data_IF_065121930473
#
_entry.id   IF_065121930473
#
_cell.length_a   1.000
_cell.length_b   1.000
_cell.length_c   1.000
_cell.angle_alpha   90.00
_cell.angle_beta   90.00
_cell.angle_gamma   90.00
#
_symmetry.space_group_name_H-M   'P 1'
#
loop_
_entity.id
_entity.type
_entity.pdbx_description
1 polymer ?
#
# COMPACT_ATOMS: atom_id res chain seq x y z
N UNK A 1 3.18 -5.47 -26.75
CA UNK A 1 2.80 -5.43 -25.83
C UNK A 1 1.70 -4.26 -25.36
N UNK A 2 0.51 -4.38 -25.24
CA UNK A 2 -0.23 -2.97 -25.09
C UNK A 2 0.51 -1.73 -24.34
N UNK A 3 0.86 -0.52 -24.22
CA UNK A 3 1.43 0.38 -23.67
C UNK A 3 0.80 0.62 -22.71
N UNK A 4 -0.46 0.15 -22.05
CA UNK A 4 -1.29 0.57 -21.25
C UNK A 4 -1.25 -0.67 -19.81
N UNK A 5 -0.53 -1.98 -20.56
CA UNK A 5 -0.22 -2.78 -19.63
C UNK A 5 1.36 -2.90 -19.44
N UNK A 6 1.90 -2.16 -20.24
CA UNK A 6 3.46 -2.26 -20.04
C UNK A 6 3.34 -1.20 -18.63
N UNK A 7 2.69 0.37 -18.97
CA UNK A 7 3.06 1.20 -17.57
C UNK A 7 1.92 0.45 -16.32
N UNK A 8 1.46 -0.46 -16.19
CA UNK A 8 0.73 -1.19 -15.32
C UNK A 8 1.68 -2.19 -14.70
N UNK A 9 2.47 -2.97 -15.07
CA UNK A 9 3.52 -3.83 -15.29
C UNK A 9 4.72 -2.48 -14.39
N UNK A 10 4.89 -1.49 -14.93
CA UNK A 10 6.11 -0.86 -14.41
C UNK A 10 5.35 -0.07 -13.12
N UNK A 11 4.07 0.35 -13.39
CA UNK A 11 3.80 1.02 -11.89
C UNK A 11 3.77 -0.23 -10.75
N UNK A 12 3.51 -1.49 -10.90
CA UNK A 12 3.59 -2.13 -9.53
C UNK A 12 4.70 -3.03 -9.50
N UNK A 13 5.82 -3.17 -10.38
CA UNK A 13 7.17 -3.46 -10.36
C UNK A 13 7.74 -1.94 -9.99
N UNK A 14 7.59 -0.94 -10.22
CA UNK A 14 8.00 0.21 -9.49
C UNK A 14 7.82 0.93 -8.12
N UNK A 15 6.75 -0.05 -8.08
CA UNK A 15 6.02 -0.10 -5.90
C UNK A 15 7.10 -0.63 -5.59
N UNK A 16 7.06 -2.44 -6.09
CA UNK A 16 7.61 -3.36 -5.38
C UNK A 16 9.72 -3.09 -5.48
N UNK A 17 9.82 -2.63 -6.08
CA UNK A 17 11.41 -2.14 -6.43
C UNK A 17 11.71 -1.08 -5.96
N UNK A 18 10.73 0.15 -5.65
CA UNK A 18 10.71 1.17 -4.91
C UNK A 18 11.10 0.93 -3.13
N UNK A 19 10.01 -0.21 -2.40
CA UNK A 19 9.74 -0.88 -1.12
C UNK A 19 10.89 -1.23 -0.90
N UNK A 20 11.57 -2.33 -1.70
CA UNK A 20 12.72 -3.08 -1.28
C UNK A 20 14.08 -2.00 -1.88
N UNK A 21 14.06 -1.66 -2.01
CA UNK A 21 15.48 -0.33 -1.78
C UNK A 21 15.00 0.31 -0.87
N UNK A 22 13.97 0.78 -0.51
CA UNK A 22 13.72 1.96 0.23
C UNK A 22 13.70 0.87 1.83
N UNK A 23 13.19 0.03 2.12
CA UNK A 23 13.27 -0.49 3.60
C UNK A 23 14.62 -0.88 4.53
N UNK A 24 15.73 -0.87 3.86
CA UNK A 24 17.04 -1.58 4.44
C UNK A 24 16.98 0.05 5.39
N UNK A 25 17.10 0.99 4.96
CA UNK A 25 17.25 2.67 5.11
C UNK A 25 16.23 3.68 5.55
N UNK A 26 14.94 2.62 6.22
CA UNK A 26 13.80 3.02 6.74
C UNK A 26 14.11 3.68 8.10
N UNK A 27 13.82 4.99 8.29
CA UNK A 27 14.19 5.82 10.07
C UNK A 27 15.11 5.98 9.79
N UNK A 28 16.53 5.68 9.23
CA UNK A 28 17.73 6.09 9.66
C UNK A 28 18.03 7.30 8.65
N UNK A 29 18.70 7.90 9.47
CA UNK A 29 19.41 9.12 9.41
C UNK A 29 20.24 9.35 8.26
N UNK A 30 20.45 10.45 7.50
CA UNK A 30 21.55 10.04 6.30
C UNK A 30 23.22 10.07 6.12
N UNK A 31 23.23 10.74 7.93
CA UNK A 31 24.52 9.93 8.73
C UNK A 31 24.71 8.71 8.45
N UNK A 32 23.44 7.89 9.79
CA UNK A 32 23.88 6.22 9.44
C UNK A 32 23.65 5.80 8.45
N UNK A 33 22.74 6.03 7.19
CA UNK A 33 23.06 5.30 5.89
C UNK A 33 24.28 5.42 5.23
N UNK A 34 25.04 6.36 5.25
CA UNK A 34 26.52 6.40 4.85
C UNK A 34 27.50 5.73 5.97
N UNK A 35 27.09 5.58 6.91
CA UNK A 35 27.71 4.83 8.24
C UNK A 35 28.09 3.50 7.67
N UNK A 36 26.46 2.82 7.49
CA UNK A 36 26.24 1.44 7.17
C UNK A 36 26.91 0.75 5.88
N UNK A 37 26.36 1.71 5.02
CA UNK A 37 25.88 1.38 3.89
C UNK A 37 26.95 1.88 2.54
N UNK A 38 27.04 2.93 2.86
CA UNK A 38 28.19 4.07 2.26
C UNK A 38 27.87 4.74 1.24
N UNK A 39 27.74 4.31 0.08
CA UNK A 39 27.11 4.51 -1.43
C UNK A 39 26.32 3.46 -2.03
N UNK A 40 24.81 3.62 -1.48
CA UNK A 40 23.74 2.73 -2.55
C UNK A 40 23.96 2.61 -3.76
N UNK A 41 24.18 1.36 -4.33
CA UNK A 41 23.81 1.52 -5.76
C UNK A 41 23.11 -0.13 -6.61
N UNK A 42 22.46 -0.65 -5.53
CA UNK A 42 21.58 -1.47 -5.70
C UNK A 42 20.88 -2.14 -4.40
N UNK A 43 19.94 -3.13 -4.83
CA UNK A 43 19.37 -3.73 -3.25
C UNK A 43 20.49 -4.11 -2.29
N UNK A 44 20.55 -3.64 -1.21
CA UNK A 44 20.93 -4.46 0.07
C UNK A 44 20.21 -5.08 1.01
N UNK A 45 20.84 -5.86 2.00
CA UNK A 45 20.64 -6.44 3.09
C UNK A 45 20.12 -5.26 4.06
N UNK A 46 19.09 -5.20 5.16
CA UNK A 46 18.83 -4.55 6.29
C UNK A 46 20.02 -5.40 7.16
N UNK A 47 20.68 -4.19 7.85
CA UNK A 47 20.99 -4.05 9.22
C UNK A 47 20.34 -4.44 10.04
N UNK A 48 21.31 -5.66 11.24
CA UNK A 48 20.78 -6.19 11.79
C UNK A 48 19.95 -5.05 13.38
N UNK A 49 20.25 -3.75 12.96
CA UNK A 49 20.12 -2.52 13.99
C UNK A 49 19.05 -1.94 13.61
N UNK A 50 18.88 -2.31 11.81
CA UNK A 50 17.23 -1.37 11.47
C UNK A 50 16.38 -1.70 12.33
N UNK A 51 15.31 -0.67 12.80
CA UNK A 51 13.85 -0.03 13.61
C UNK A 51 13.02 -1.52 13.53
N UNK A 52 12.80 -1.70 12.46
CA UNK A 52 11.49 -2.17 11.94
C UNK A 52 12.11 -3.78 10.93
N UNK A 53 12.94 -3.95 10.46
CA UNK A 53 13.08 -5.05 9.80
C UNK A 53 14.25 -5.64 9.46
N UNK A 54 15.36 -5.86 11.12
CA UNK A 54 16.63 -6.09 11.44
C UNK A 54 17.02 -7.28 10.49
N UNK A 55 17.94 -7.57 9.86
CA UNK A 55 18.38 -8.32 8.61
C UNK A 55 17.55 -8.89 7.44
N UNK A 56 16.30 -8.47 7.83
CA UNK A 56 15.71 -8.99 6.05
C UNK A 56 16.55 -8.73 4.71
N UNK A 57 16.28 -9.62 3.73
CA UNK A 57 17.03 -9.64 2.90
C UNK A 57 16.73 -8.81 1.75
N UNK A 58 18.01 -8.14 1.03
CA UNK A 58 17.79 -7.77 -0.13
C UNK A 58 16.63 -8.15 -1.36
N UNK A 59 16.32 -6.70 -1.83
CA UNK A 59 14.74 -7.68 -2.86
C UNK A 59 13.83 -8.15 -1.82
N UNK A 60 13.63 -8.05 -0.59
CA UNK A 60 12.28 -8.41 -0.29
C UNK A 60 11.33 -6.91 0.29
N UNK A 61 10.15 -7.26 -0.07
CA UNK A 61 9.27 -6.40 -0.24
C UNK A 61 8.14 -6.60 1.73
N UNK A 62 7.92 -5.16 1.56
CA UNK A 62 7.61 -5.07 2.91
C UNK A 62 5.65 -4.83 3.10
N UNK A 63 5.04 -4.69 4.30
CA UNK A 63 3.19 -3.98 3.72
C UNK A 63 3.26 -3.20 2.53
N UNK A 64 3.97 -2.37 2.29
CA UNK A 64 3.91 -1.43 0.96
C UNK A 64 3.28 -2.26 0.04
N UNK A 65 4.34 -3.36 -0.49
CA UNK A 65 3.89 -4.28 -1.41
C UNK A 65 2.79 -4.83 -1.01
N UNK A 66 2.66 -5.71 -0.15
CA UNK A 66 2.13 -7.08 -0.04
C UNK A 66 0.85 -6.16 0.12
N UNK A 67 -0.09 -5.42 0.81
CA UNK A 67 -0.68 -4.64 1.08
C UNK A 67 -1.92 -4.29 -0.66
N UNK A 68 -0.63 -3.20 -1.40
CA UNK A 68 -1.15 -3.25 -2.54
C UNK A 68 -1.58 -4.80 -3.67
N UNK A 69 -0.73 -5.51 -3.47
CA UNK A 69 -1.00 -7.04 -4.05
C UNK A 69 -2.62 -7.52 -3.52
N UNK A 70 -2.86 -7.08 -2.36
CA UNK A 70 -4.42 -7.45 -2.15
C UNK A 70 -5.73 -6.80 -2.34
N UNK A 71 -5.40 -5.83 -2.69
CA UNK A 71 -6.12 -4.43 -3.04
C UNK A 71 -6.51 -4.74 -4.68
N UNK A 72 -4.91 -5.12 -5.42
CA UNK A 72 -5.10 -5.42 -6.55
C UNK A 72 -6.09 -6.84 -6.93
N UNK A 73 -5.69 -7.90 -6.00
CA UNK A 73 -6.69 -8.69 -6.21
C UNK A 73 -8.00 -8.94 -5.67
N UNK A 74 -8.55 -7.96 -4.86
CA UNK A 74 -10.06 -7.62 -4.69
C UNK A 74 -10.52 -6.68 -6.05
N UNK A 75 -9.80 -5.82 -6.57
CA UNK A 75 -10.47 -5.38 -7.47
C UNK A 75 -10.59 -6.04 -8.56
N UNK A 76 -9.93 -7.32 -8.61
CA UNK A 76 -10.13 -8.33 -10.43
C UNK A 76 -10.92 -9.22 -9.81
N UNK A 77 -11.53 -9.80 -8.50
CA UNK A 77 -12.39 -10.26 -8.19
C UNK A 77 -14.13 -9.52 -8.06
N UNK A 78 -13.72 -8.55 -7.88
CA UNK A 78 -14.78 -7.08 -7.64
C UNK A 78 -15.38 -6.69 -9.42
N UNK A 79 -14.82 -6.78 -10.43
CA UNK A 79 -15.28 -6.66 -11.78
C UNK A 79 -16.31 -7.42 -12.22
N UNK A 80 -16.40 -8.27 -11.65
CA UNK A 80 -17.91 -9.45 -11.57
C UNK A 80 -19.25 -8.55 -11.32
N UNK A 81 -18.66 -7.38 -10.74
CA UNK A 81 -20.29 -6.82 -10.44
C UNK A 81 -20.82 -5.56 -11.21
N UNK A 82 -22.44 -5.53 -11.08
CA UNK A 82 -22.94 -5.12 -11.85
C UNK A 82 -22.68 -3.33 -12.04
N UNK A 83 -22.02 -2.38 -11.32
CA UNK A 83 -21.43 -1.54 -11.67
C UNK A 83 -21.00 -1.10 -12.83
N UNK A 84 -19.80 -2.23 -13.47
CA UNK A 84 -18.80 -1.82 -14.79
C UNK A 84 -17.74 -1.39 -14.38
N UNK A 85 -17.51 -0.77 -13.03
CA UNK A 85 -16.46 -0.32 -12.24
C UNK A 85 -15.38 -1.00 -12.13
N UNK A 86 -14.38 -0.73 -11.96
CA UNK A 86 -13.10 -1.61 -10.35
C UNK A 86 -13.90 -0.99 -8.84
N UNK A 87 -14.65 -2.03 -8.46
CA UNK A 87 -14.87 -1.52 -7.41
C UNK A 87 -14.02 -2.49 -6.23
N UNK A 88 -13.98 -1.29 -5.18
CA UNK A 88 -13.02 -2.38 -3.96
C UNK A 88 -14.14 -1.95 -2.32
N UNK A 89 -14.66 -3.12 -2.01
CA UNK A 89 -15.63 -2.97 -0.47
C UNK A 89 -14.17 -3.20 0.12
N UNK A 90 -14.98 -2.04 0.88
CA UNK A 90 -14.12 -1.18 2.06
C UNK A 90 -14.15 -2.50 3.09
N UNK A 91 -15.33 -3.41 3.34
CA UNK A 91 -15.78 -3.98 5.07
C UNK A 91 -14.63 -5.61 4.27
N UNK A 92 -14.57 -5.80 2.93
CA UNK A 92 -13.93 -7.30 2.50
C UNK A 92 -12.64 -6.67 2.74
N UNK A 93 -12.08 -5.69 1.76
CA UNK A 93 -10.51 -5.00 2.39
C UNK A 93 -10.64 -5.23 4.02
N UNK A 94 -10.95 -5.17 4.92
CA UNK A 94 -10.75 -4.98 6.14
C UNK A 94 -10.92 -6.25 6.36
N UNK A 95 -11.26 -7.04 6.14
CA UNK A 95 -11.29 -8.93 6.71
C UNK A 95 -10.00 -9.28 6.21
N UNK A 96 -9.91 -8.92 4.53
CA UNK A 96 -8.58 -9.06 4.22
C UNK A 96 -7.09 -8.87 4.92
N UNK A 97 -7.31 -7.78 5.33
CA UNK A 97 -6.18 -7.08 5.88
C UNK A 97 -6.02 -7.96 7.15
N UNK A 98 -7.01 -8.07 7.94
CA UNK A 98 -6.75 -9.13 8.98
C UNK A 98 -6.29 -10.44 8.84
N UNK A 99 -6.92 -10.97 8.02
CA UNK A 99 -6.32 -12.32 7.46
C UNK A 99 -5.05 -12.39 7.20
N UNK A 100 -4.62 -11.37 6.37
CA UNK A 100 -2.97 -11.07 5.87
C UNK A 100 -2.38 -11.04 7.22
N UNK A 101 -2.77 -9.89 8.13
CA UNK A 101 -1.89 -9.68 9.41
C UNK A 101 -1.53 -11.16 9.85
N UNK A 102 -2.60 -12.10 10.24
CA UNK A 102 -2.42 -13.02 10.96
C UNK A 102 -1.54 -14.08 10.18
N UNK A 103 -1.79 -14.20 8.97
CA UNK A 103 -0.89 -14.80 8.35
C UNK A 103 0.56 -14.50 8.40
N UNK A 104 0.90 -13.36 8.70
CA UNK A 104 2.35 -12.48 8.79
C UNK A 104 3.01 -13.34 10.61
N UNK A 105 1.85 -12.75 11.01
CA UNK A 105 2.51 -13.86 12.38
C UNK A 105 2.18 -14.79 12.74
N UNK A 106 1.70 -15.90 11.68
CA UNK A 106 1.72 -17.11 11.59
C UNK A 106 3.49 -17.54 11.07
N UNK A 107 3.73 -16.29 10.01
CA UNK A 107 4.70 -16.68 9.25
C UNK A 107 6.09 -16.31 10.31
N UNK A 108 5.94 -15.94 11.07
CA UNK A 108 7.16 -15.33 12.19
C UNK A 108 8.05 -14.32 11.19
N UNK A 109 6.82 -13.27 10.50
CA UNK A 109 7.30 -12.12 10.11
C UNK A 109 7.39 -10.90 11.04
N UNK A 110 8.42 -9.93 10.46
CA UNK A 110 8.54 -9.00 11.50
C UNK A 110 7.48 -8.04 11.49
N UNK A 111 7.27 -6.97 12.84
CA UNK A 111 5.87 -6.82 12.45
C UNK A 111 5.88 -4.93 11.57
N UNK A 112 5.74 -5.78 10.40
CA UNK A 112 5.57 -4.47 9.47
C UNK A 112 4.66 -3.46 9.49
N UNK A 113 3.59 -3.87 10.00
CA UNK A 113 2.56 -2.93 9.75
C UNK A 113 2.26 -1.37 11.00
N UNK A 114 2.17 -0.08 9.85
CA UNK A 114 2.27 0.98 10.49
C UNK A 114 1.21 1.30 11.53
N UNK A 115 1.62 2.21 12.33
CA UNK A 115 0.47 2.20 13.71
C UNK A 115 -0.58 2.34 13.24
N UNK A 116 -0.87 3.38 12.73
CA UNK A 116 -2.45 3.58 11.99
C UNK A 116 -3.51 2.65 11.29
N UNK A 117 -2.37 1.93 10.91
CA UNK A 117 -3.48 0.08 10.44
C UNK A 117 -3.31 -0.52 11.42
N UNK A 118 -2.48 -0.77 12.14
CA UNK A 118 -2.32 -1.59 13.53
C UNK A 118 -3.87 -1.33 14.18
N UNK A 119 -3.47 -0.49 14.54
CA UNK A 119 -4.94 0.68 15.71
C UNK A 119 -6.08 0.60 15.19
N UNK A 120 -5.95 0.30 13.74
CA UNK A 120 -7.53 0.22 13.15
C UNK A 120 -7.99 -0.99 13.09
N UNK A 121 -7.03 -2.09 12.98
CA UNK A 121 -7.45 -3.65 13.00
C UNK A 121 -7.46 -4.04 14.20
N UNK A 122 -6.65 -3.34 15.20
CA UNK A 122 -7.24 -4.15 16.68
C UNK A 122 -8.61 -3.72 17.03
N UNK A 123 -9.34 -2.57 16.34
CA UNK A 123 -10.39 -2.32 17.23
C UNK A 123 -11.34 -2.61 15.81
N UNK A 124 -11.28 -3.11 14.64
CA UNK A 124 -12.01 -4.22 13.90
C UNK A 124 -12.24 -5.73 14.40
N UNK A 125 -10.85 -5.94 15.01
CA UNK A 125 -10.92 -7.81 15.72
C UNK A 125 -11.98 -7.40 17.01
N UNK A 126 -11.55 -6.05 17.43
CA UNK A 126 -12.43 -5.83 18.77
C UNK A 126 -14.12 -5.75 18.62
N UNK A 127 -14.70 -5.81 17.42
CA UNK A 127 -15.79 -5.91 16.69
C UNK A 127 -16.52 -4.40 16.31
N UNK A 128 -15.45 -3.63 16.53
CA UNK A 128 -16.53 -2.27 15.73
C UNK A 128 -16.30 -2.70 13.93
N UNK A 129 -17.37 -1.48 13.43
CA UNK A 129 -17.29 -1.06 12.08
C UNK A 129 -15.59 -0.55 11.49
N UNK A 130 -15.71 -1.52 10.64
CA UNK A 130 -14.46 -1.60 9.95
C UNK A 130 -14.51 -0.08 9.24
N UNK A 131 -15.59 0.31 8.62
CA UNK A 131 -15.79 1.78 8.34
C UNK A 131 -15.61 2.98 8.86
N UNK A 132 -15.67 3.14 10.78
CA UNK A 132 -15.55 3.79 11.70
C UNK A 132 -14.46 3.58 12.24
N UNK A 133 -13.76 2.82 11.68
CA UNK A 133 -12.12 2.44 12.75
C UNK A 133 -10.86 3.59 12.21
N UNK A 134 -10.94 3.92 10.71
CA UNK A 134 -9.96 4.37 10.30
C UNK A 134 -9.50 6.35 10.87
N UNK A 135 -10.43 6.77 10.91
CA UNK A 135 -10.43 8.19 11.72
C UNK A 135 -9.20 8.62 12.36
N UNK A 136 -8.37 7.98 12.82
CA UNK A 136 -7.23 8.03 13.16
C UNK A 136 -5.78 8.22 12.90
N UNK A 137 -5.50 7.61 11.41
CA UNK A 137 -4.63 7.52 10.73
C UNK A 137 -4.34 8.42 9.75
N UNK A 138 -3.37 8.53 10.09
CA UNK A 138 -2.50 10.06 9.35
C UNK A 138 -0.53 9.69 8.66
N UNK A 139 -0.25 8.29 9.03
CA UNK A 139 0.90 7.85 8.39
C UNK A 139 0.35 7.29 6.92
N UNK A 140 1.59 7.18 6.37
CA UNK A 140 1.56 6.82 5.12
C UNK A 140 0.90 5.86 4.21
N UNK A 141 -0.04 4.95 5.00
CA UNK A 141 -0.49 3.35 4.58
C UNK A 141 -1.27 3.68 3.87
N UNK A 142 -2.18 4.64 3.23
CA UNK A 142 -2.97 4.74 2.36
C UNK A 142 -2.60 4.96 1.39
N UNK A 143 -1.45 5.84 1.04
CA UNK A 143 -0.80 6.32 -0.32
C UNK A 143 0.23 4.99 -0.55
N UNK A 144 0.94 4.14 0.29
CA UNK A 144 1.87 3.62 -0.48
C UNK A 144 1.32 2.05 -0.97
N UNK A 145 -0.27 1.64 -0.91
CA UNK A 145 -0.50 0.71 -1.26
C UNK A 145 -1.61 1.02 -2.48
N UNK A 146 -2.08 2.30 -2.67
CA UNK A 146 -3.20 2.57 -3.52
C UNK A 146 -2.84 3.26 -5.22
N UNK A 147 -1.64 2.44 -5.64
CA UNK A 147 -1.16 2.01 -6.77
C UNK A 147 -2.26 1.70 -7.87
N UNK A 148 -2.84 -0.41 -7.17
CA UNK A 148 -3.85 -0.73 -8.26
C UNK A 148 -5.17 -0.30 -8.60
N UNK A 149 -5.44 0.92 -7.47
CA UNK A 149 -6.51 2.31 -7.36
C UNK A 149 -6.28 2.91 -9.01
N UNK A 150 -4.94 3.73 -8.78
CA UNK A 150 -4.75 4.18 -10.01
C UNK A 150 -4.75 3.73 -11.61
N UNK A 151 -3.76 2.26 -11.50
CA UNK A 151 -4.29 1.60 -12.48
C UNK A 151 -5.55 1.07 -13.37
N UNK A 152 -6.28 1.14 -12.08
CA UNK A 152 -7.70 0.52 -12.81
C UNK A 152 -8.34 1.48 -12.62
N UNK A 153 -9.01 2.45 -11.97
CA UNK A 153 -9.55 3.64 -12.18
C UNK A 153 -8.75 5.22 -12.64
N UNK A 154 -9.37 5.75 -13.85
CA UNK A 154 -9.28 7.08 -14.53
C UNK A 154 -9.85 7.94 -13.87
N UNK A 155 -8.49 9.21 -13.38
CA UNK A 155 -8.97 10.23 -13.05
C UNK A 155 -9.68 10.92 -14.30
N UNK A 156 -10.45 10.68 -15.07
CA UNK A 156 -11.09 11.21 -16.18
C UNK A 156 -12.28 11.60 -15.48
N UNK A 157 -12.77 10.67 -14.70
CA UNK A 157 -14.13 10.64 -14.10
C UNK A 157 -13.42 11.07 -12.61
N UNK A 158 -13.87 12.37 -12.00
CA UNK A 158 -13.54 12.34 -10.61
C UNK A 158 -14.13 11.73 -9.19
N UNK A 159 -15.33 11.89 -9.83
CA UNK A 159 -16.28 11.45 -8.53
C UNK A 159 -15.39 9.43 -8.20
N UNK A 160 -15.77 9.23 -9.42
CA UNK A 160 -16.00 7.64 -9.26
C UNK A 160 -14.18 7.65 -8.78
N UNK A 161 -13.40 8.36 -9.34
CA UNK A 161 -11.91 8.16 -8.56
C UNK A 161 -11.79 8.29 -7.04
N UNK A 162 -12.62 9.46 -7.09
CA UNK A 162 -12.59 10.09 -5.19
C UNK A 162 -12.96 8.67 -4.25
N UNK A 163 -14.41 7.47 -4.71
CA UNK A 163 -14.60 6.98 -4.16
C UNK A 163 -14.03 5.55 -4.41
N UNK A 164 -12.89 5.54 -5.29
CA UNK A 164 -12.23 4.24 -5.30
C UNK A 164 -11.05 4.44 -4.56
N UNK A 165 -10.75 5.55 -4.18
CA UNK A 165 -9.17 6.04 -3.63
C UNK A 165 -10.19 5.84 -2.02
N UNK A 166 -11.41 6.26 -1.73
CA UNK A 166 -12.06 6.43 -0.47
C UNK A 166 -11.91 5.37 0.18
N UNK A 167 -12.69 4.05 -0.69
CA UNK A 167 -12.70 2.86 -0.43
C UNK A 167 -11.16 2.33 0.12
N UNK A 168 -10.33 2.54 -0.58
CA UNK A 168 -9.08 1.78 -0.24
C UNK A 168 -8.04 2.46 1.08
N UNK A 169 -8.46 3.33 1.55
CA UNK A 169 -8.16 4.12 2.71
C UNK A 169 -9.12 4.57 4.24
N UNK A 170 -10.33 4.42 3.80
CA UNK A 170 -11.18 4.89 5.33
C UNK A 170 -11.00 3.81 6.16
N UNK A 171 -10.48 2.60 5.55
CA UNK A 171 -10.62 1.44 6.75
C UNK A 171 -9.67 1.68 7.99
N UNK A 172 -8.27 2.38 7.23
CA UNK A 172 -7.29 2.34 8.30
C UNK A 172 -7.05 3.59 8.10
N UNK A 173 -7.03 4.71 7.15
CA UNK A 173 -6.61 6.25 7.17
C UNK A 173 -7.94 7.13 6.82
N UNK A 174 -9.13 7.28 7.36
CA UNK A 174 -10.10 7.67 7.19
C UNK A 174 -9.61 9.45 8.00
N UNK A 175 -8.80 10.09 7.08
CA UNK A 175 -8.23 11.47 7.75
C UNK A 175 -8.50 11.96 6.12
N UNK A 176 -8.21 13.33 6.18
CA UNK A 176 -7.98 14.01 5.41
C UNK A 176 -7.03 14.03 4.61
N UNK A 177 -5.84 13.47 5.35
CA UNK A 177 -4.39 13.65 5.21
C UNK A 177 -4.52 12.34 4.33
N UNK A 178 -4.74 11.55 5.11
CA UNK A 178 -4.82 9.62 4.32
C UNK A 178 -5.42 9.82 3.11
N UNK A 179 -6.73 10.66 2.98
CA UNK A 179 -7.08 10.48 1.48
C UNK A 179 -6.39 11.21 0.43
N UNK A 180 -5.95 12.20 0.73
CA UNK A 180 -5.11 13.32 0.15
C UNK A 180 -3.95 12.45 -0.56
N UNK A 181 -3.38 12.02 0.64
CA UNK A 181 -1.75 11.32 -0.20
C UNK A 181 -2.05 10.26 -1.03
N UNK A 182 -2.98 9.42 -0.50
CA UNK A 182 -3.58 8.11 -1.82
C UNK A 182 -3.97 8.80 -2.94
N UNK A 183 -5.06 10.19 -2.90
CA UNK A 183 -5.71 10.40 -4.03
C UNK A 183 -4.40 11.07 -4.86
N UNK A 184 -3.21 11.69 -4.32
CA UNK A 184 -2.15 12.31 -5.16
C UNK A 184 -1.23 11.16 -5.65
N UNK A 185 -0.88 9.93 -4.96
CA UNK A 185 -0.53 9.06 -5.65
C UNK A 185 -1.39 8.09 -6.75
N UNK A 186 -2.49 7.96 -6.47
CA UNK A 186 -3.15 7.21 -7.47
C UNK A 186 -3.73 8.39 -8.85
N UNK A 187 -3.44 9.63 -8.48
CA UNK A 187 -3.75 10.32 -9.46
C UNK A 187 -2.75 10.31 -10.81
N UNK A 188 -1.06 10.47 -9.86
CA UNK A 188 0.07 10.70 -10.50
C UNK A 188 0.07 9.21 -11.17
N UNK A 189 -0.39 7.88 -10.92
CA UNK A 189 -0.13 7.00 -11.39
C UNK A 189 -1.41 6.55 -12.33
N UNK A 190 -2.61 6.85 -12.18
CA UNK A 190 -3.83 7.03 -13.57
C UNK A 190 -3.32 8.06 -14.60
N UNK A 191 -2.96 8.93 -14.87
CA UNK A 191 -2.00 9.95 -15.33
C UNK A 191 -1.02 9.19 -16.68
N UNK A 192 -0.41 8.45 -15.76
CA UNK A 192 1.01 7.80 -16.22
C UNK A 192 0.55 6.71 -17.32
N UNK A 193 -0.68 5.55 -16.72
CA UNK A 193 -1.45 4.90 -17.41
C UNK A 193 -2.07 5.58 -18.78
N UNK A 194 -2.98 6.52 -18.58
CA UNK A 194 -3.57 6.90 -19.67
C UNK A 194 -2.57 8.20 -20.29
N UNK A 195 -0.97 8.06 -20.32
CA UNK A 195 -0.17 9.04 -20.90
C UNK A 195 -0.41 8.57 -22.52
N UNK A 196 -0.11 9.46 -23.19
CA UNK A 196 -0.45 9.03 -25.13
C UNK A 196 1.24 8.69 -25.29
#
# INVERSE_FOLDING_TARGET
MDPRLSRAYGALGGLALGDALGMPTQALSPAQIRSMYGHITGLVDADESQPYAPGMRAGSVTDDTEQALLIASLLVRGRGSSSGHAHLDASEFAHTLLAWEDSMIQRGSLDLLGPSTKAALERVRAGEDPLQVGGKGTTNGAAMRVTPIGIAVSTANPDIFAEAVWSSCQVTHATRQGFQSAALVAAAVSMGIDAA
#
